data_IF_039903513524
#
_entry.id   IF_039903513524
#
_cell.length_a   1.000
_cell.length_b   1.000
_cell.length_c   1.000
_cell.angle_alpha   90.00
_cell.angle_beta   90.00
_cell.angle_gamma   90.00
#
_symmetry.space_group_name_H-M   'P 1'
#
loop_
_entity.id
_entity.type
_entity.pdbx_description
1 polymer ?
#
# COMPACT_ATOMS: atom_id res chain seq x y z
N UNK A 1 -3.84 -5.22 36.07
CA UNK A 1 -4.02 -4.19 35.23
C UNK A 1 -3.35 -3.78 34.01
N UNK A 2 -3.60 -4.08 33.19
CA UNK A 2 -3.05 -3.67 32.19
C UNK A 2 -3.30 -2.39 31.08
N UNK A 3 -2.63 -1.78 31.49
CA UNK A 3 -3.04 -0.10 30.89
C UNK A 3 -3.54 -0.41 29.19
N UNK A 4 -4.12 -0.02 28.80
CA UNK A 4 -3.97 0.39 27.37
C UNK A 4 -3.51 1.62 26.59
N UNK A 5 -3.00 1.49 25.78
CA UNK A 5 -2.14 2.26 24.80
C UNK A 5 -1.18 2.50 24.40
N UNK A 6 -0.44 1.53 24.31
CA UNK A 6 1.25 1.20 23.52
C UNK A 6 0.56 1.40 21.74
N UNK A 7 0.44 2.57 21.34
CA UNK A 7 0.28 2.69 20.12
C UNK A 7 2.27 2.22 19.23
N UNK A 8 2.08 0.85 19.01
CA UNK A 8 3.93 0.85 18.49
C UNK A 8 3.52 1.80 17.05
N UNK A 9 4.97 2.70 16.55
CA UNK A 9 5.23 2.79 15.44
C UNK A 9 5.48 1.88 15.05
N UNK A 10 4.91 1.96 13.27
CA UNK A 10 4.83 1.09 12.02
C UNK A 10 6.93 0.61 12.23
N UNK A 11 7.41 -0.55 12.70
CA UNK A 11 8.05 -1.16 12.53
C UNK A 11 9.09 -1.34 10.91
N UNK A 12 10.01 -0.46 10.73
CA UNK A 12 9.84 -0.97 9.25
C UNK A 12 9.91 0.03 7.88
N UNK A 13 8.47 0.54 8.32
CA UNK A 13 7.69 1.55 7.35
C UNK A 13 8.23 2.92 7.44
N UNK A 14 8.59 3.94 6.35
CA UNK A 14 8.59 5.25 6.57
C UNK A 14 7.44 5.65 7.07
N UNK A 15 7.64 7.15 7.72
CA UNK A 15 6.09 7.65 8.20
C UNK A 15 6.51 8.83 8.60
N UNK A 16 5.82 10.11 8.78
CA UNK A 16 5.53 11.40 9.11
C UNK A 16 4.96 11.65 10.32
N UNK A 17 5.49 12.23 11.28
CA UNK A 17 5.24 13.02 11.95
C UNK A 17 4.72 14.62 11.50
N UNK A 18 3.05 14.83 11.93
CA UNK A 18 2.62 15.89 11.64
C UNK A 18 2.27 17.07 12.74
N UNK A 19 3.13 18.24 12.76
CA UNK A 19 3.08 18.57 13.97
C UNK A 19 3.76 18.38 14.94
N UNK A 20 5.34 18.03 14.93
CA UNK A 20 6.14 17.32 15.92
C UNK A 20 6.35 18.43 16.89
N UNK A 21 6.27 18.18 17.88
CA UNK A 21 6.95 18.89 19.36
C UNK A 21 7.85 18.09 19.61
N UNK A 22 8.87 19.28 19.76
CA UNK A 22 10.00 18.73 20.27
C UNK A 22 10.15 19.11 21.66
N UNK A 23 11.30 17.86 22.65
CA UNK A 23 11.06 17.73 23.65
C UNK A 23 12.36 17.05 24.01
N UNK A 24 12.60 17.57 24.95
CA UNK A 24 14.14 17.30 26.08
C UNK A 24 13.50 16.20 26.95
N UNK A 25 14.20 14.40 27.02
CA UNK A 25 13.93 13.93 27.44
C UNK A 25 14.25 13.78 29.31
N UNK A 26 13.88 13.26 30.39
CA UNK A 26 14.35 13.26 31.42
C UNK A 26 16.10 12.53 31.93
N UNK A 27 16.58 11.80 30.74
CA UNK A 27 17.69 12.03 30.85
C UNK A 27 19.24 12.83 29.86
N UNK A 28 17.86 14.03 29.33
CA UNK A 28 18.71 15.19 28.61
C UNK A 28 19.00 14.54 26.98
N UNK A 29 18.34 13.85 26.60
CA UNK A 29 18.44 13.16 25.27
C UNK A 29 17.11 14.41 24.53
N UNK A 30 17.24 14.24 23.28
CA UNK A 30 16.71 15.06 22.45
C UNK A 30 15.20 14.37 21.51
N UNK A 31 13.76 14.55 22.05
CA UNK A 31 13.10 13.46 21.54
C UNK A 31 12.09 14.29 20.32
N UNK A 32 10.93 13.12 19.70
CA UNK A 32 9.69 13.46 19.29
C UNK A 32 8.18 13.68 20.20
N UNK A 33 7.72 14.40 20.64
CA UNK A 33 6.31 14.05 21.45
C UNK A 33 5.00 13.78 20.54
N UNK A 34 5.12 12.30 20.28
CA UNK A 34 3.66 12.22 19.41
C UNK A 34 2.56 12.40 20.27
N UNK A 35 1.69 13.13 20.85
CA UNK A 35 -0.04 13.21 21.88
C UNK A 35 -1.06 12.57 21.17
N UNK A 36 -1.05 13.03 20.14
CA UNK A 36 -2.31 12.29 18.73
C UNK A 36 -1.98 11.60 18.18
N UNK A 37 -2.17 10.34 18.15
CA UNK A 37 -1.66 9.05 16.94
C UNK A 37 -2.45 9.90 15.89
N UNK A 38 -2.93 10.81 15.29
CA UNK A 38 -3.02 11.38 14.18
C UNK A 38 -2.23 11.78 13.66
N UNK A 39 -1.18 12.09 14.15
CA UNK A 39 -0.22 13.36 13.90
C UNK A 39 0.64 12.40 13.31
N UNK A 40 0.33 10.88 13.47
CA UNK A 40 1.64 9.67 12.50
C UNK A 40 0.86 9.54 11.41
N UNK A 41 1.41 9.42 10.17
CA UNK A 41 0.93 9.31 8.65
C UNK A 41 1.86 8.29 8.18
N UNK A 42 1.41 7.09 7.34
CA UNK A 42 2.55 6.55 6.60
C UNK A 42 2.62 7.65 4.87
N UNK A 43 4.32 7.49 5.16
CA UNK A 43 4.49 8.27 3.80
C UNK A 43 3.49 7.66 2.59
N UNK A 44 3.42 6.30 2.43
CA UNK A 44 2.17 5.96 1.34
C UNK A 44 0.53 5.85 1.38
N UNK A 45 0.40 6.46 2.31
CA UNK A 45 -0.68 7.83 2.40
C UNK A 45 -0.78 9.14 2.01
N UNK A 46 0.72 9.48 2.13
CA UNK A 46 0.77 10.91 1.95
C UNK A 46 1.39 11.33 -0.24
N UNK A 47 1.42 10.24 -0.77
CA UNK A 47 0.96 9.73 -1.79
C UNK A 47 -0.33 9.75 -2.49
N UNK A 48 -0.71 11.20 -3.03
CA UNK A 48 -2.37 11.32 -3.18
C UNK A 48 -2.72 11.21 -4.34
N UNK A 49 -1.83 9.94 -5.12
CA UNK A 49 -2.53 9.81 -6.23
C UNK A 49 -3.66 7.77 -5.81
N UNK A 50 -4.73 8.75 -6.35
CA UNK A 50 -5.65 7.34 -6.28
C UNK A 50 -5.75 5.99 -7.20
N UNK A 51 -6.10 5.08 -6.71
CA UNK A 51 -5.83 3.84 -7.41
C UNK A 51 -6.06 3.63 -9.08
N UNK A 52 -6.11 4.96 -9.73
CA UNK A 52 -6.60 4.62 -11.27
C UNK A 52 -4.97 5.66 -11.82
N UNK A 53 -4.37 6.35 -11.27
CA UNK A 53 -3.47 7.30 -11.81
C UNK A 53 -2.05 6.19 -11.27
N UNK A 54 -1.93 5.35 -10.09
CA UNK A 54 -0.66 4.29 -9.43
C UNK A 54 -1.23 3.24 -10.56
N UNK A 55 -2.31 3.13 -11.31
CA UNK A 55 -2.68 2.00 -12.30
C UNK A 55 -1.70 2.52 -13.45
N UNK A 56 -1.89 3.97 -14.09
CA UNK A 56 -1.29 4.56 -15.29
C UNK A 56 0.02 4.07 -14.95
N UNK A 57 0.72 5.29 -13.75
CA UNK A 57 2.23 5.23 -13.65
C UNK A 57 2.74 3.78 -13.58
N UNK A 58 1.88 2.60 -12.98
CA UNK A 58 2.53 1.64 -13.28
C UNK A 58 2.68 0.80 -14.39
N UNK A 59 1.41 1.14 -15.22
CA UNK A 59 2.04 0.67 -17.05
C UNK A 59 2.93 1.08 -17.67
N UNK A 60 2.88 2.51 -17.46
CA UNK A 60 4.31 3.54 -17.48
C UNK A 60 5.49 2.57 -17.35
N UNK A 61 5.43 2.39 -16.09
CA UNK A 61 6.88 1.89 -15.74
C UNK A 61 7.04 0.57 -16.17
N UNK A 62 5.60 -0.19 -15.94
CA UNK A 62 6.34 -1.68 -17.18
C UNK A 62 6.55 -1.98 -18.48
N UNK A 63 6.14 -1.00 -19.20
CA UNK A 63 6.39 -0.59 -20.93
C UNK A 63 8.00 -0.05 -20.99
N UNK A 64 8.34 0.72 -19.54
CA UNK A 64 9.86 1.10 -19.27
C UNK A 64 10.65 -0.14 -19.13
N UNK A 65 9.96 -1.71 -18.81
CA UNK A 65 10.97 -2.25 -18.33
C UNK A 65 11.56 -1.74 -16.99
N UNK A 66 10.99 -1.39 -15.79
CA UNK A 66 11.09 -0.89 -14.76
C UNK A 66 10.00 -1.70 -13.72
N UNK A 67 10.43 -3.15 -13.51
CA UNK A 67 9.14 -3.78 -13.39
C UNK A 67 8.72 -3.85 -11.42
N UNK A 68 10.19 -3.56 -11.42
CA UNK A 68 9.86 -2.77 -9.78
C UNK A 68 9.41 -2.07 -9.37
N UNK A 69 9.42 -0.75 -10.00
CA UNK A 69 8.97 0.51 -9.79
C UNK A 69 7.05 0.22 -9.86
N UNK A 70 6.52 -0.70 -11.16
CA UNK A 70 5.44 -1.49 -11.31
C UNK A 70 5.05 -1.77 -10.62
N UNK A 71 5.37 -3.37 -9.99
CA UNK A 71 5.06 -3.70 -8.85
C UNK A 71 4.43 -2.53 -7.59
N UNK A 72 5.55 -2.12 -7.48
CA UNK A 72 5.01 -0.70 -6.42
C UNK A 72 3.88 -0.12 -6.47
N UNK A 73 3.55 0.37 -7.97
CA UNK A 73 2.71 1.16 -8.62
C UNK A 73 1.29 0.71 -8.10
N UNK A 74 1.25 -0.95 -9.07
CA UNK A 74 -0.21 -1.94 -9.04
C UNK A 74 -0.02 -2.24 -7.32
N UNK A 75 0.67 -2.47 -6.61
CA UNK A 75 0.92 -2.50 -5.42
C UNK A 75 -0.01 -1.64 -4.49
N UNK A 76 0.76 -0.24 -4.20
CA UNK A 76 0.02 0.61 -4.03
C UNK A 76 -1.72 1.11 -4.39
N UNK A 77 -2.08 0.55 -5.30
CA UNK A 77 -3.32 0.55 -6.14
C UNK A 77 -3.97 -0.05 -5.44
N UNK A 78 -3.96 -1.21 -5.22
CA UNK A 78 -4.97 -2.32 -4.67
C UNK A 78 -5.14 -1.81 -3.05
N UNK A 79 -4.06 -1.49 -2.46
CA UNK A 79 -4.22 -0.82 -1.00
C UNK A 79 -5.58 0.01 -1.00
N UNK A 80 -5.52 0.85 -2.23
CA UNK A 80 -6.61 2.00 -2.24
C UNK A 80 -7.83 1.41 -2.47
N UNK A 81 -7.91 0.51 -3.24
CA UNK A 81 -9.43 0.03 -3.61
C UNK A 81 -10.46 -0.33 -2.52
N UNK A 82 -11.69 0.28 -2.32
CA UNK A 82 -12.39 -0.32 -1.41
C UNK A 82 -12.98 -2.13 -1.55
N UNK A 83 -12.78 -2.64 -0.36
CA UNK A 83 -13.30 -3.89 0.06
C UNK A 83 -13.91 -4.54 -1.18
N UNK A 84 -13.81 -5.64 -1.68
CA UNK A 84 -14.36 -6.30 -3.37
C UNK A 84 -15.63 -6.75 -3.33
N UNK A 85 -16.50 -5.86 -2.79
CA UNK A 85 -17.90 -5.81 -2.50
C UNK A 85 -18.50 -4.56 -4.28
N UNK A 86 -18.50 -5.21 -5.10
CA UNK A 86 -19.08 -4.51 -6.42
C UNK A 86 -18.65 -4.41 -7.65
N UNK A 87 -19.03 -3.55 -8.13
CA UNK A 87 -18.26 -2.65 -9.59
C UNK A 87 -17.04 -2.20 -9.36
N UNK A 88 -15.99 -2.71 -8.32
CA UNK A 88 -14.45 -2.33 -8.02
C UNK A 88 -13.64 -3.51 -8.35
N UNK A 89 -14.85 -4.66 -9.32
CA UNK A 89 -13.94 -6.35 -9.43
C UNK A 89 -13.40 -5.91 -10.95
N UNK A 90 -13.37 -4.92 -11.71
CA UNK A 90 -12.33 -5.09 -12.94
C UNK A 90 -11.09 -4.14 -13.16
N UNK A 91 -11.07 -3.14 -11.96
CA UNK A 91 -9.93 -2.79 -11.83
C UNK A 91 -9.16 -3.20 -10.91
N UNK A 92 -9.99 -4.17 -9.53
CA UNK A 92 -9.01 -4.99 -8.68
C UNK A 92 -8.55 -5.84 -9.72
N UNK A 93 -9.02 -6.86 -10.51
CA UNK A 93 -9.37 -8.10 -11.52
C UNK A 93 -7.69 -7.53 -12.56
N UNK A 94 -7.61 -6.08 -12.84
CA UNK A 94 -6.90 -5.85 -13.90
C UNK A 94 -5.53 -5.28 -13.19
N UNK A 95 -5.44 -4.95 -12.12
CA UNK A 95 -4.34 -4.38 -10.73
C UNK A 95 -3.94 -5.47 -10.55
N UNK A 96 -4.43 -7.02 -10.02
CA UNK A 96 -4.19 -8.18 -9.52
C UNK A 96 -2.73 -8.88 -10.64
N UNK A 97 -3.57 -8.91 -12.13
CA UNK A 97 -2.88 -9.67 -13.53
C UNK A 97 -1.73 -8.51 -13.26
N UNK A 98 -1.90 -7.37 -13.72
CA UNK A 98 -0.72 -6.41 -13.69
C UNK A 98 0.59 -6.52 -12.89
N UNK A 99 -0.05 -6.90 -11.74
CA UNK A 99 1.32 -6.88 -10.77
C UNK A 99 1.84 -8.53 -11.01
N UNK A 100 0.90 -9.78 -10.92
CA UNK A 100 0.89 -10.73 -11.71
C UNK A 100 2.46 -11.02 -12.44
N UNK A 101 1.77 -9.96 -14.21
CA UNK A 101 3.16 -9.96 -15.15
C UNK A 101 4.50 -8.95 -14.65
N UNK A 102 4.31 -7.98 -13.51
CA UNK A 102 5.69 -7.45 -13.27
C UNK A 102 6.68 -8.19 -12.26
N UNK A 103 5.68 -9.57 -11.33
CA UNK A 103 6.29 -10.04 -10.26
C UNK A 103 7.37 -11.41 -11.25
N UNK A 104 6.55 -11.96 -12.47
CA UNK A 104 6.81 -12.59 -12.89
C UNK A 104 8.49 -12.40 -14.05
N UNK A 105 8.25 -11.28 -14.63
CA UNK A 105 9.54 -10.70 -15.09
C UNK A 105 10.33 -10.24 -14.08
N UNK A 106 10.17 -10.10 -12.15
CA UNK A 106 10.98 -10.24 -11.57
C UNK A 106 11.64 -11.52 -11.62
N UNK A 107 11.14 -13.01 -11.74
CA UNK A 107 11.40 -13.74 -11.05
C UNK A 107 11.08 -14.67 -9.73
N UNK A 108 9.90 -13.35 -9.68
CA UNK A 108 9.17 -13.94 -8.09
C UNK A 108 7.95 -14.96 -8.52
N UNK A 109 8.09 -15.99 -9.61
CA UNK A 109 7.11 -16.98 -9.95
C UNK A 109 5.93 -17.26 -8.65
N UNK A 110 6.30 -17.35 -7.29
CA UNK A 110 5.35 -17.40 -6.32
C UNK A 110 4.30 -17.07 -5.60
N UNK A 111 4.75 -15.14 -5.36
CA UNK A 111 3.70 -14.15 -5.68
C UNK A 111 3.20 -13.56 -6.90
N UNK A 112 3.63 -13.72 -8.42
CA UNK A 112 2.68 -14.01 -9.54
C UNK A 112 2.07 -14.95 -9.49
N UNK A 113 2.07 -16.57 -8.80
CA UNK A 113 0.87 -17.20 -9.18
C UNK A 113 -0.63 -16.40 -8.31
N UNK A 114 0.11 -16.51 -6.76
CA UNK A 114 -0.48 -15.95 -5.89
C UNK A 114 -1.61 -14.39 -6.57
N UNK A 115 -0.93 -13.57 -6.99
CA UNK A 115 -2.18 -12.50 -7.85
C UNK A 115 -2.65 -12.93 -8.76
N UNK A 116 -1.92 -13.66 -9.54
CA UNK A 116 -3.37 -14.50 -10.57
C UNK A 116 -4.38 -15.13 -10.38
N UNK A 117 -4.34 -16.16 -9.26
CA UNK A 117 -4.97 -16.78 -8.39
C UNK A 117 -6.12 -15.91 -7.73
N UNK A 118 -5.58 -14.92 -6.86
CA UNK A 118 -6.69 -14.13 -6.59
C UNK A 118 -7.30 -13.58 -7.52
N UNK A 119 -6.70 -13.13 -8.86
CA UNK A 119 -7.46 -12.16 -9.91
C UNK A 119 -9.02 -13.00 -10.70
N UNK A 120 -8.39 -14.71 -10.86
CA UNK A 120 -9.19 -15.51 -11.06
C UNK A 120 -10.55 -15.88 -9.89
N UNK A 121 -10.37 -15.79 -8.62
CA UNK A 121 -11.01 -16.05 -7.24
C UNK A 121 -11.93 -14.64 -7.78
N UNK A 122 -12.14 -13.88 -8.40
CA UNK A 122 -13.17 -12.39 -8.52
C UNK A 122 -14.22 -12.82 -9.34
N UNK A 123 -15.13 -13.09 -9.15
CA UNK A 123 -16.46 -13.47 -9.74
C UNK A 123 -16.88 -12.26 -10.01
N UNK A 124 -16.98 -12.26 -11.70
CA UNK A 124 -17.97 -10.74 -11.94
C UNK A 124 -19.33 -11.34 -11.70
N UNK A 125 -20.37 -10.67 -11.04
CA UNK A 125 -21.48 -10.19 -10.64
C UNK A 125 -22.31 -11.13 -11.04
N UNK A 126 -22.75 -11.97 -10.36
CA UNK A 126 -24.03 -13.11 -11.55
C UNK A 126 -25.26 -12.53 -10.56
N UNK A 127 -25.37 -10.81 -11.24
CA UNK A 127 -26.21 -10.39 -11.15
C UNK A 127 -27.75 -10.65 -12.07
N UNK A 128 -28.85 -11.55 -11.87
CA UNK A 128 -29.71 -11.76 -12.26
C UNK A 128 -30.44 -10.67 -12.03
#
# INVERSE_FOLDING_TARGET
GLMMGARVLPEGRPMAVIEPFYKVMMDGTPGIRVDNPREVVLMDSLASADAATLMEDGRRHFGAAEYEAAANCYSRALLRMPDAAGAGSDLLITSLNNLSAALLKLGDAEAALLCAAAAAAVQPDNSK
#
